data_IF_175934735649
#
_entry.id   IF_175934735649
#
_cell.length_a   1.000
_cell.length_b   1.000
_cell.length_c   1.000
_cell.angle_alpha   90.00
_cell.angle_beta   90.00
_cell.angle_gamma   90.00
#
_symmetry.space_group_name_H-M   'P 1'
#
loop_
_entity.id
_entity.type
_entity.pdbx_description
1 polymer ?
#
# COMPACT_ATOMS: atom_id res chain seq x y z
N UNK A 1 -25.81 11.07 -4.06
CA UNK A 1 -24.53 11.72 -3.90
C UNK A 1 -23.50 10.18 -3.96
N UNK A 2 -23.49 9.12 -3.53
CA UNK A 2 -22.60 7.72 -3.61
C UNK A 2 -22.64 7.39 -4.96
N UNK A 3 -23.15 7.37 -5.44
CA UNK A 3 -23.42 7.03 -7.39
C UNK A 3 -23.22 8.15 -8.08
N UNK A 4 -22.94 9.61 -7.54
CA UNK A 4 -22.08 9.88 -8.60
C UNK A 4 -20.82 10.52 -7.99
N UNK A 5 -20.30 10.47 -7.21
CA UNK A 5 -19.06 10.22 -6.79
C UNK A 5 -18.52 8.66 -7.56
N UNK A 6 -19.09 7.32 -6.99
CA UNK A 6 -18.15 6.35 -7.76
C UNK A 6 -18.25 6.53 -9.02
N UNK A 7 -19.13 7.38 -10.03
CA UNK A 7 -19.45 7.61 -11.09
C UNK A 7 -18.04 8.32 -11.95
N UNK A 8 -18.43 9.49 -11.41
CA UNK A 8 -16.73 9.94 -11.66
C UNK A 8 -15.71 9.82 -11.56
N UNK A 9 -15.85 8.63 -10.41
CA UNK A 9 -14.00 7.53 -10.33
C UNK A 9 -13.95 6.63 -11.30
N UNK A 10 -14.97 5.86 -12.22
CA UNK A 10 -15.14 5.16 -13.31
C UNK A 10 -14.56 6.16 -13.98
N UNK A 11 -14.77 7.25 -14.27
CA UNK A 11 -14.44 8.26 -15.62
C UNK A 11 -13.13 8.87 -15.49
N UNK A 12 -12.42 8.96 -14.54
CA UNK A 12 -11.01 8.79 -13.92
C UNK A 12 -10.34 7.77 -14.39
N UNK A 13 -10.96 6.68 -13.74
CA UNK A 13 -10.08 5.74 -14.06
C UNK A 13 -10.44 5.08 -15.32
N UNK A 14 -11.16 5.28 -15.96
CA UNK A 14 -11.43 5.44 -18.11
C UNK A 14 -10.17 6.25 -18.95
N UNK A 15 -9.99 6.92 -18.20
CA UNK A 15 -8.94 8.22 -18.26
C UNK A 15 -7.22 7.80 -17.92
N UNK A 16 -7.34 7.19 -17.08
CA UNK A 16 -6.06 6.34 -16.62
C UNK A 16 -5.66 5.23 -17.83
N UNK A 17 -6.77 4.71 -18.49
CA UNK A 17 -6.86 3.58 -19.27
C UNK A 17 -6.17 4.02 -20.53
N UNK A 18 -6.03 5.03 -20.64
CA UNK A 18 -5.63 5.42 -21.82
C UNK A 18 -4.40 5.55 -21.80
N UNK A 19 -2.88 5.48 -20.82
CA UNK A 19 -1.89 5.50 -20.51
C UNK A 19 -1.35 4.22 -20.86
N UNK A 20 -1.64 2.85 -20.73
CA UNK A 20 -1.34 1.70 -20.81
C UNK A 20 -1.86 1.04 -22.07
N UNK A 21 -3.35 1.87 -22.65
CA UNK A 21 -3.46 1.87 -24.35
C UNK A 21 -2.28 2.02 -25.05
N UNK A 22 -1.77 3.47 -25.09
CA UNK A 22 -0.65 4.48 -25.71
C UNK A 22 0.56 3.19 -25.57
N UNK A 23 1.23 2.81 -24.46
CA UNK A 23 2.30 1.49 -24.16
C UNK A 23 1.78 0.47 -25.26
N UNK A 24 0.76 0.61 -25.08
CA UNK A 24 0.90 -1.06 -25.93
C UNK A 24 0.30 -0.35 -27.55
N UNK A 25 0.15 0.94 -27.80
CA UNK A 25 0.32 0.80 -29.33
C UNK A 25 1.63 1.48 -29.66
N UNK A 26 2.63 1.95 -28.56
CA UNK A 26 4.01 2.23 -28.94
C UNK A 26 4.93 0.84 -29.75
N UNK A 27 4.36 -0.51 -28.60
CA UNK A 27 5.01 -1.81 -28.84
C UNK A 27 4.63 -2.46 -29.85
N UNK A 28 3.50 -1.88 -30.27
CA UNK A 28 2.86 -2.75 -31.51
C UNK A 28 2.02 -3.78 -31.02
N UNK A 29 0.92 -3.92 -29.69
CA UNK A 29 0.21 -4.88 -29.63
C UNK A 29 -1.01 -4.81 -29.58
N UNK A 30 -1.33 -5.58 -29.82
CA UNK A 30 -3.37 -5.74 -30.23
C UNK A 30 -3.65 -5.77 -28.55
N UNK A 31 -3.33 -6.08 -27.55
CA UNK A 31 -3.88 -5.27 -26.25
C UNK A 31 -4.36 -4.18 -25.89
N UNK A 32 -3.92 -3.03 -26.59
CA UNK A 32 -4.30 -1.85 -26.72
C UNK A 32 -5.97 -1.82 -26.79
N UNK A 33 -6.68 -2.27 -28.04
CA UNK A 33 -8.00 -2.11 -27.93
C UNK A 33 -9.24 -2.51 -26.79
N UNK A 34 -8.28 -3.44 -25.91
CA UNK A 34 -9.39 -3.63 -24.81
C UNK A 34 -9.12 -2.65 -23.63
N UNK A 35 -8.25 -2.19 -23.41
CA UNK A 35 -7.92 -0.74 -23.01
C UNK A 35 -8.63 0.41 -23.56
N UNK A 36 -9.36 0.60 -24.25
CA UNK A 36 -9.87 1.15 -25.14
C UNK A 36 -11.24 0.89 -25.34
N UNK A 37 -11.95 -0.32 -24.96
CA UNK A 37 -13.28 -0.87 -25.12
C UNK A 37 -13.35 -0.33 -23.56
N UNK A 38 -12.72 -0.84 -22.25
CA UNK A 38 -13.07 -0.32 -21.20
C UNK A 38 -13.10 0.83 -20.42
N UNK A 39 -12.41 1.58 -21.27
CA UNK A 39 -12.24 3.45 -21.06
C UNK A 39 -13.34 3.74 -21.73
N UNK A 40 -13.73 2.99 -22.48
CA UNK A 40 -15.31 3.92 -23.50
C UNK A 40 -16.63 3.52 -22.84
N UNK A 41 -16.50 2.00 -22.08
CA UNK A 41 -17.27 1.46 -20.66
C UNK A 41 -17.04 2.26 -19.49
N UNK A 42 -16.02 2.56 -19.09
CA UNK A 42 -16.15 3.19 -17.97
C UNK A 42 -16.38 4.77 -18.43
N UNK A 43 -16.45 5.54 -19.38
CA UNK A 43 -16.67 6.69 -19.87
C UNK A 43 -18.22 6.61 -19.73
N UNK A 44 -18.99 5.66 -20.56
CA UNK A 44 -20.44 5.58 -20.31
C UNK A 44 -20.98 5.37 -19.61
N UNK A 45 -20.33 5.09 -18.64
CA UNK A 45 -21.38 4.82 -16.88
C UNK A 45 -20.77 6.21 -16.07
N UNK A 46 -19.91 6.77 -16.70
CA UNK A 46 -19.38 8.08 -16.39
C UNK A 46 -21.06 9.36 -17.11
N UNK A 47 -20.39 9.06 -18.35
CA UNK A 47 -21.43 10.00 -18.96
C UNK A 47 -23.26 9.80 -18.66
N UNK A 48 -23.92 8.40 -18.01
CA UNK A 48 -24.60 7.85 -17.78
C UNK A 48 -25.10 8.54 -16.20
N UNK A 49 -24.31 8.35 -15.28
CA UNK A 49 -24.95 8.20 -13.99
C UNK A 49 -23.63 9.95 -13.20
N UNK A 50 -22.79 9.90 -13.82
CA UNK A 50 -21.67 11.01 -13.48
C UNK A 50 -22.10 12.43 -13.56
N UNK A 51 -22.89 12.65 -14.88
CA UNK A 51 -23.18 14.44 -15.37
C UNK A 51 -23.86 14.92 -14.50
N UNK A 52 -24.75 14.35 -14.01
CA UNK A 52 -26.18 15.17 -13.17
C UNK A 52 -25.59 15.56 -11.54
N UNK A 53 -25.29 16.69 -11.42
CA UNK A 53 -24.38 17.00 -9.91
C UNK A 53 -25.81 16.95 -9.30
N UNK A 54 -26.06 16.17 -8.12
CA UNK A 54 -27.03 16.36 -7.06
C UNK A 54 -27.33 17.24 -6.34
N UNK A 55 -28.10 18.08 -5.95
CA UNK A 55 -29.00 18.77 -5.23
C UNK A 55 -28.32 19.24 -4.02
N UNK A 56 -28.20 18.31 -3.24
CA UNK A 56 -27.84 18.28 -1.93
C UNK A 56 -26.32 17.83 -2.17
N UNK A 57 -25.03 17.66 -1.94
CA UNK A 57 -23.64 17.70 -1.63
C UNK A 57 -23.25 17.19 -0.74
N UNK A 58 -23.62 17.88 0.61
CA UNK A 58 -23.34 17.43 2.06
C UNK A 58 -22.54 15.62 2.33
N UNK A 59 -21.56 15.77 2.58
CA UNK A 59 -20.70 14.34 2.36
C UNK A 59 -20.56 14.91 4.34
N UNK A 60 -21.02 13.67 5.03
CA UNK A 60 -20.90 13.68 5.95
C UNK A 60 -19.92 12.53 6.64
N UNK A 61 -19.45 12.28 7.66
CA UNK A 61 -17.77 11.40 8.23
C UNK A 61 -18.89 9.66 7.48
N UNK A 62 -19.96 9.26 7.75
CA UNK A 62 -20.47 7.83 7.54
C UNK A 62 -20.46 7.47 5.80
N UNK A 63 -20.96 9.26 5.27
CA UNK A 63 -21.17 8.49 3.45
C UNK A 63 -19.69 9.12 3.07
N UNK A 64 -18.58 9.15 3.69
CA UNK A 64 -17.22 9.27 3.20
C UNK A 64 -16.44 7.65 3.32
N UNK A 65 -16.94 7.14 4.88
CA UNK A 65 -16.53 5.92 4.76
C UNK A 65 -16.99 5.04 3.93
N UNK A 66 -18.66 5.20 3.61
CA UNK A 66 -19.37 3.96 2.87
C UNK A 66 -18.37 4.71 1.09
N UNK A 67 -17.84 5.71 0.78
CA UNK A 67 -17.34 6.21 -0.18
C UNK A 67 -16.48 5.21 -0.98
N UNK A 68 -15.47 5.65 0.21
CA UNK A 68 -14.16 5.81 0.55
C UNK A 68 -13.93 3.56 0.13
N UNK A 69 -14.72 3.04 1.16
CA UNK A 69 -14.55 1.64 0.76
C UNK A 69 -15.38 0.82 -0.91
N UNK A 70 -16.65 1.21 -0.42
CA UNK A 70 -17.15 1.28 -2.38
C UNK A 70 -16.31 1.55 -3.22
N UNK A 71 -16.04 2.27 -3.49
CA UNK A 71 -14.88 2.71 -4.59
C UNK A 71 -13.71 2.44 -4.69
N UNK A 72 -12.66 1.53 -3.61
CA UNK A 72 -11.84 0.61 -3.59
C UNK A 72 -12.28 -0.60 -4.75
N UNK A 73 -13.00 -1.28 -4.15
CA UNK A 73 -13.93 -2.42 -4.41
C UNK A 73 -14.52 -2.44 -6.32
N UNK A 74 -14.95 -1.10 -6.22
CA UNK A 74 -15.61 -0.67 -7.67
C UNK A 74 -14.89 -0.66 -8.71
N UNK A 75 -13.30 0.23 -8.47
CA UNK A 75 -12.29 0.28 -8.74
C UNK A 75 -11.57 -1.07 -9.13
N UNK A 76 -11.30 -1.84 -8.53
CA UNK A 76 -10.87 -3.36 -8.49
C UNK A 76 -11.34 -3.95 -9.81
N UNK A 77 -12.86 -3.76 -9.33
CA UNK A 77 -13.80 -4.85 -10.52
C UNK A 77 -13.33 -3.74 -12.06
N UNK A 78 -13.99 -2.58 -11.89
CA UNK A 78 -13.06 -2.36 -13.29
C UNK A 78 -11.93 -2.35 -13.87
N UNK A 79 -10.61 -2.34 -13.05
CA UNK A 79 -9.46 -2.46 -13.44
C UNK A 79 -9.09 -4.02 -14.11
N UNK A 80 -9.71 -4.95 -13.57
CA UNK A 80 -9.69 -6.45 -13.91
C UNK A 80 -10.30 -6.83 -15.44
N UNK A 81 -10.85 -5.65 -15.86
CA UNK A 81 -11.37 -5.80 -17.34
C UNK A 81 -10.35 -6.14 -18.41
N UNK A 82 -9.34 -4.73 -18.23
CA UNK A 82 -8.30 -4.96 -19.51
C UNK A 82 -7.41 -6.73 -19.39
N UNK A 83 -7.41 -6.96 -18.05
CA UNK A 83 -6.66 -8.46 -17.99
C UNK A 83 -8.04 -9.60 -18.53
N UNK A 84 -9.08 -9.74 -18.13
CA UNK A 84 -9.79 -10.95 -18.63
C UNK A 84 -10.13 -10.57 -20.35
N UNK A 85 -10.85 -9.29 -20.90
CA UNK A 85 -10.93 -8.99 -22.31
C UNK A 85 -9.45 -9.57 -23.23
N UNK A 86 -8.15 -9.60 -22.79
CA UNK A 86 -7.35 -9.41 -23.28
C UNK A 86 -6.42 -10.87 -23.40
N UNK A 87 -7.28 -12.02 -22.49
CA UNK A 87 -6.83 -13.20 -22.13
C UNK A 87 -5.53 -13.19 -21.35
N UNK A 88 -4.79 -12.12 -20.56
CA UNK A 88 -3.81 -12.26 -19.73
C UNK A 88 -3.90 -12.87 -18.81
N UNK A 89 -5.06 -12.95 -17.89
CA UNK A 89 -5.39 -13.53 -16.76
C UNK A 89 -6.99 -13.87 -17.08
N UNK A 90 -6.71 -15.24 -17.89
CA UNK A 90 -8.86 -15.46 -18.18
C UNK A 90 -9.85 -16.13 -17.41
N UNK A 91 -9.41 -16.18 -16.10
CA UNK A 91 -10.39 -16.10 -14.85
C UNK A 91 -10.67 -14.83 -14.14
N UNK A 92 -11.70 -14.24 -13.96
CA UNK A 92 -12.18 -13.14 -13.52
C UNK A 92 -11.77 -12.87 -11.92
N UNK A 93 -11.79 -14.10 -10.90
CA UNK A 93 -11.71 -14.13 -9.69
C UNK A 93 -9.99 -13.72 -9.69
N UNK A 94 -9.27 -14.13 -10.63
CA UNK A 94 -7.90 -13.92 -10.61
C UNK A 94 -7.01 -12.59 -11.24
N UNK A 95 -8.05 -12.33 -12.12
CA UNK A 95 -7.94 -10.70 -12.65
C UNK A 95 -8.67 -9.68 -11.30
N UNK A 96 -9.48 -10.00 -10.69
CA UNK A 96 -9.84 -9.70 -9.59
C UNK A 96 -8.69 -9.47 -8.62
N UNK A 97 -7.80 -10.38 -8.18
CA UNK A 97 -7.29 -10.62 -7.05
C UNK A 97 -6.05 -9.77 -7.68
N UNK A 98 -5.40 -9.58 -8.82
CA UNK A 98 -4.48 -8.96 -9.93
C UNK A 98 -4.56 -7.77 -9.07
N UNK A 99 -5.78 -6.96 -9.61
CA UNK A 99 -6.01 -5.45 -9.87
C UNK A 99 -6.50 -5.35 -7.75
N UNK A 100 -6.66 -5.89 -7.27
CA UNK A 100 -6.90 -5.38 -5.75
C UNK A 100 -5.58 -5.41 -5.38
N UNK A 101 -4.50 -6.47 -5.74
CA UNK A 101 -3.38 -6.48 -4.83
C UNK A 101 -2.58 -5.00 -5.45
N UNK A 102 -2.90 -4.85 -6.81
CA UNK A 102 -2.66 -3.62 -7.88
C UNK A 102 -2.77 -2.67 -6.72
N UNK A 103 -4.39 -2.18 -6.85
CA UNK A 103 -4.58 -1.05 -6.04
C UNK A 103 -3.78 -0.50 -4.37
N UNK A 104 -4.33 -1.54 -4.12
CA UNK A 104 -4.36 -1.84 -2.61
C UNK A 104 -2.99 -1.66 -2.13
N UNK A 105 -1.81 -1.66 -3.63
CA UNK A 105 -0.50 -1.70 -3.15
C UNK A 105 0.41 -3.01 -2.92
N UNK A 106 -0.15 -4.33 -3.03
CA UNK A 106 0.22 -5.21 -2.12
C UNK A 106 1.17 -6.27 -3.09
N UNK A 107 0.94 -6.60 -3.48
CA UNK A 107 2.27 -6.73 -5.00
C UNK A 107 1.91 -8.32 -4.76
N UNK A 108 1.18 -9.04 -4.10
CA UNK A 108 0.90 -10.13 -4.17
C UNK A 108 0.40 -10.67 -5.59
N UNK A 109 0.74 -11.66 -6.07
CA UNK A 109 0.32 -11.93 -7.73
C UNK A 109 0.18 -13.71 -7.97
N UNK A 110 -0.90 -13.34 -8.71
CA UNK A 110 -1.36 -15.21 -9.46
C UNK A 110 -0.51 -15.57 -10.69
N UNK A 111 0.23 -14.38 -11.50
CA UNK A 111 0.66 -14.82 -12.61
C UNK A 111 1.97 -15.73 -12.07
N UNK A 112 2.46 -16.65 -13.13
CA UNK A 112 3.45 -17.61 -12.95
C UNK A 112 4.13 -17.15 -14.17
N UNK A 113 3.73 -16.64 -15.02
CA UNK A 113 4.75 -16.15 -15.94
C UNK A 113 4.52 -14.76 -16.28
N UNK A 114 5.41 -13.43 -15.99
CA UNK A 114 4.97 -12.16 -15.96
C UNK A 114 5.81 -12.07 -17.18
N UNK A 115 6.93 -12.84 -17.75
CA UNK A 115 8.03 -11.54 -18.65
C UNK A 115 7.42 -11.69 -20.11
N UNK A 116 6.20 -13.00 -20.76
CA UNK A 116 5.43 -13.17 -21.67
C UNK A 116 4.61 -12.14 -21.71
N UNK A 117 4.27 -11.29 -20.85
CA UNK A 117 2.64 -10.39 -20.67
C UNK A 117 3.03 -9.49 -21.68
N UNK A 118 2.00 -8.86 -22.58
CA UNK A 118 1.81 -7.58 -23.58
C UNK A 118 2.51 -6.52 -22.05
N UNK A 119 3.19 -5.45 -22.77
CA UNK A 119 3.91 -4.35 -22.18
C UNK A 119 2.88 -3.28 -21.46
N UNK A 120 1.52 -3.17 -22.16
CA UNK A 120 0.29 -2.38 -22.26
C UNK A 120 0.12 -3.21 -20.69
N UNK A 121 -0.48 -4.38 -20.68
CA UNK A 121 -0.19 -5.28 -19.59
C UNK A 121 0.16 -5.29 -18.23
N UNK A 122 1.48 -5.05 -18.32
CA UNK A 122 2.33 -4.58 -17.47
C UNK A 122 2.66 -3.69 -16.71
N UNK A 123 2.52 -2.50 -17.69
CA UNK A 123 2.33 -1.10 -17.26
C UNK A 123 1.11 -0.98 -16.80
N UNK A 124 0.17 -1.17 -16.72
CA UNK A 124 -1.61 -0.78 -16.20
C UNK A 124 -1.26 -1.73 -14.46
N UNK A 125 -0.44 -2.91 -14.53
CA UNK A 125 -0.39 -3.38 -13.05
C UNK A 125 0.73 -1.92 -12.39
N UNK A 126 1.62 -1.95 -12.93
CA UNK A 126 2.54 -1.22 -12.32
C UNK A 126 1.91 0.53 -11.70
N UNK A 127 1.32 1.02 -12.59
CA UNK A 127 0.41 1.90 -12.97
C UNK A 127 -0.87 2.06 -11.59
N UNK A 128 -1.32 0.70 -11.54
CA UNK A 128 -2.45 0.54 -10.23
C UNK A 128 -1.63 0.74 -8.90
N UNK A 129 -0.69 0.22 -8.80
CA UNK A 129 0.64 0.71 -7.49
C UNK A 129 0.38 2.03 -7.43
N UNK A 130 0.97 2.82 -8.32
CA UNK A 130 1.47 4.64 -8.84
C UNK A 130 0.08 4.82 -7.84
N UNK A 131 -1.40 4.45 -8.24
CA UNK A 131 -2.48 5.41 -8.30
C UNK A 131 -2.73 4.96 -6.95
N UNK A 132 -2.78 3.41 -7.07
CA UNK A 132 -2.95 3.10 -4.93
C UNK A 132 -2.45 3.37 -3.77
N UNK A 133 -0.66 4.39 -4.50
CA UNK A 133 -0.20 4.31 -3.04
C UNK A 133 -0.30 5.54 -2.44
N UNK A 134 -0.67 6.93 -3.06
CA UNK A 134 -1.37 8.08 -2.76
C UNK A 134 -3.34 8.04 -1.92
N UNK A 135 -3.50 6.65 -2.48
CA UNK A 135 -4.92 7.05 -2.34
C UNK A 135 -5.68 7.31 -3.70
N UNK A 136 -6.64 6.91 -4.06
CA UNK A 136 -8.05 6.67 -5.07
C UNK A 136 -8.12 7.95 -4.98
N UNK A 137 -8.84 7.95 -3.76
CA UNK A 137 -10.14 9.03 -3.67
C UNK A 137 -9.10 10.47 -3.47
N UNK A 138 -8.41 10.24 -2.70
CA UNK A 138 -7.27 12.18 -2.74
C UNK A 138 -6.45 12.29 -4.09
N UNK A 139 -6.58 11.06 -5.25
CA UNK A 139 -6.15 11.26 -6.38
C UNK A 139 -7.22 11.88 -7.41
N UNK A 140 -8.29 11.34 -7.27
CA UNK A 140 -9.62 11.84 -7.91
C UNK A 140 -9.78 13.03 -7.43
N UNK A 141 -9.69 13.70 -6.04
CA UNK A 141 -10.12 14.74 -5.20
C UNK A 141 -8.86 16.25 -6.02
N UNK A 142 -7.69 15.74 -6.38
CA UNK A 142 -6.80 16.51 -7.09
C UNK A 142 -7.14 17.04 -8.62
N UNK A 143 -8.16 15.76 -9.41
CA UNK A 143 -8.24 15.96 -10.14
C UNK A 143 -10.07 16.25 -10.46
N UNK A 144 -10.63 16.56 -9.78
CA UNK A 144 -11.92 16.78 -9.55
C UNK A 144 -12.34 18.33 -8.40
N UNK A 145 -12.98 19.20 -8.75
CA UNK A 145 -13.84 20.16 -8.07
C UNK A 145 -14.40 19.83 -6.96
N UNK A 146 -14.58 19.05 -6.01
CA UNK A 146 -15.53 18.97 -4.81
C UNK A 146 -14.91 19.66 -3.86
N UNK A 147 -16.18 20.09 -2.96
CA UNK A 147 -16.35 21.20 -2.15
C UNK A 147 -15.70 21.22 -1.55
N UNK A 148 -14.67 21.65 -0.40
CA UNK A 148 -13.88 21.80 0.48
C UNK A 148 -14.00 21.05 2.17
N UNK A 149 -15.68 20.96 2.23
CA UNK A 149 -16.59 20.36 3.35
C UNK A 149 -16.00 18.83 2.96
N UNK A 150 -16.89 18.54 1.98
CA UNK A 150 -16.87 17.64 1.33
C UNK A 150 -15.28 16.67 1.15
N UNK A 151 -14.57 17.33 0.30
CA UNK A 151 -13.09 17.07 0.58
C UNK A 151 -12.36 16.58 1.95
N UNK A 152 -12.75 17.46 2.84
CA UNK A 152 -11.98 16.93 4.20
C UNK A 152 -12.59 15.29 4.86
N UNK A 153 -13.74 14.82 4.60
CA UNK A 153 -14.67 13.79 5.28
C UNK A 153 -13.58 12.64 4.37
N UNK A 154 -13.53 12.69 3.03
CA UNK A 154 -13.07 11.97 2.01
C UNK A 154 -11.39 11.66 2.72
N UNK A 155 -10.45 12.96 2.63
CA UNK A 155 -9.06 12.86 2.84
C UNK A 155 -8.81 12.24 3.94
N UNK A 156 -9.72 12.19 5.23
CA UNK A 156 -9.70 11.78 6.48
C UNK A 156 -9.97 10.07 6.45
N UNK A 157 -11.06 10.09 5.53
CA UNK A 157 -11.41 8.35 5.77
C UNK A 157 -10.40 7.81 4.84
N UNK A 158 -9.54 8.20 3.89
CA UNK A 158 -8.67 7.19 3.25
C UNK A 158 -6.69 7.42 3.49
N UNK A 159 -6.67 8.99 4.25
CA UNK A 159 -5.67 8.77 4.87
C UNK A 159 -4.59 8.08 5.73
N UNK A 160 -3.95 7.28 5.87
CA UNK A 160 -3.33 6.20 7.14
C UNK A 160 -2.76 7.16 8.19
N UNK A 161 -3.13 6.24 9.04
CA UNK A 161 -2.40 6.88 10.70
C UNK A 161 -3.14 7.80 11.44
N UNK A 162 -2.99 7.51 13.07
CA UNK A 162 -4.35 8.33 14.21
C UNK A 162 -4.79 9.32 13.83
N UNK A 163 -4.10 10.53 13.31
CA UNK A 163 -4.06 11.72 13.21
C UNK A 163 -3.99 12.34 11.52
N UNK A 164 -4.49 12.76 10.71
CA UNK A 164 -4.29 13.30 9.67
C UNK A 164 -4.24 15.12 9.81
N UNK A 165 -2.81 15.31 9.41
CA UNK A 165 -2.94 16.81 9.83
C UNK A 165 -2.93 17.18 8.38
N UNK A 166 -3.16 18.83 8.37
CA UNK A 166 -3.49 19.76 7.15
C UNK A 166 -2.70 20.72 7.31
N UNK A 167 -1.63 20.27 5.86
CA UNK A 167 -0.72 21.37 5.55
C UNK A 167 -0.80 22.63 5.23
N UNK A 168 -2.10 22.57 4.74
CA UNK A 168 -2.76 23.96 4.45
C UNK A 168 -3.76 24.02 5.14
N UNK A 169 -4.69 25.76 4.98
CA UNK A 169 -6.18 25.63 4.97
C UNK A 169 -7.06 24.69 4.50
N UNK A 170 -6.98 24.93 3.59
CA UNK A 170 -7.52 23.59 2.22
C UNK A 170 -7.17 22.20 1.77
N UNK A 171 -8.20 21.51 1.91
CA UNK A 171 -7.63 19.94 1.77
C UNK A 171 -7.13 19.47 0.46
N UNK A 172 -7.67 20.14 -0.86
CA UNK A 172 -7.19 20.14 -1.94
C UNK A 172 -5.92 20.81 -2.24
N UNK A 173 -5.14 21.50 -1.36
CA UNK A 173 -4.42 22.01 -1.35
C UNK A 173 -3.26 21.36 -0.85
N UNK A 174 -3.13 20.91 0.21
CA UNK A 174 -2.71 19.88 1.09
C UNK A 174 -2.38 18.62 0.26
N UNK A 175 -3.56 18.00 -0.45
CA UNK A 175 -3.59 16.64 -1.58
C UNK A 175 -2.32 17.07 -2.98
N UNK A 176 -2.64 18.68 -3.50
CA UNK A 176 -1.68 18.79 -4.65
C UNK A 176 -0.58 19.16 -4.10
N UNK A 177 -0.37 19.28 -2.88
CA UNK A 177 1.39 19.35 -2.64
C UNK A 177 1.97 17.93 -2.48
N UNK A 178 0.99 17.16 -1.44
CA UNK A 178 1.42 15.74 -1.17
C UNK A 178 1.58 15.11 -3.07
N UNK A 179 0.89 14.92 -3.91
CA UNK A 179 1.08 14.75 -4.83
C UNK A 179 1.85 15.29 -5.97
N UNK A 180 1.80 16.30 -5.82
CA UNK A 180 3.75 17.12 -6.45
C UNK A 180 4.94 16.62 -5.99
N UNK A 181 4.61 16.10 -4.40
CA UNK A 181 6.36 15.70 -3.87
C UNK A 181 6.44 14.28 -4.17
N UNK A 182 5.61 13.39 -4.31
CA UNK A 182 5.16 11.96 -4.75
C UNK A 182 5.62 11.57 -6.41
N UNK A 183 5.27 12.83 -6.87
CA UNK A 183 5.23 12.61 -8.55
C UNK A 183 7.10 12.95 -8.51
N UNK A 184 7.12 13.96 -7.96
CA UNK A 184 8.72 14.34 -7.88
C UNK A 184 9.61 13.34 -7.66
N UNK A 185 9.57 13.05 -6.47
CA UNK A 185 10.25 11.75 -6.09
C UNK A 185 9.97 10.27 -6.68
N UNK A 186 9.19 10.09 -7.51
CA UNK A 186 8.52 9.34 -8.76
C UNK A 186 9.94 9.46 -9.69
N UNK A 187 9.86 10.60 -10.55
CA UNK A 187 10.53 11.74 -11.33
C UNK A 187 12.14 11.36 -11.52
N UNK A 188 12.41 11.65 -9.69
CA UNK A 188 13.89 11.36 -9.42
C UNK A 188 14.36 10.07 -9.43
N UNK A 189 13.23 9.02 -9.25
CA UNK A 189 13.73 7.80 -9.17
C UNK A 189 14.28 7.23 -10.64
N UNK A 190 13.17 7.62 -11.98
CA UNK A 190 13.17 7.28 -12.53
C UNK A 190 14.89 7.30 -13.47
N UNK A 191 15.23 8.71 -13.21
CA UNK A 191 16.57 9.18 -13.48
C UNK A 191 16.94 8.34 -12.69
N UNK A 192 17.46 8.14 -11.70
CA UNK A 192 18.73 7.22 -11.13
C UNK A 192 18.67 5.87 -11.89
N UNK A 193 17.14 5.27 -11.80
CA UNK A 193 17.00 3.99 -12.19
C UNK A 193 17.88 4.11 -13.57
N UNK A 194 17.53 4.96 -14.85
CA UNK A 194 18.00 4.87 -16.21
C UNK A 194 19.55 5.53 -15.79
N UNK A 195 19.84 6.12 -15.23
CA UNK A 195 21.68 6.51 -14.83
C UNK A 195 22.27 4.58 -14.91
N UNK A 196 21.35 4.15 -13.75
CA UNK A 196 21.68 2.66 -13.52
C UNK A 196 21.87 1.60 -15.10
N UNK A 197 21.60 1.76 -16.10
CA UNK A 197 21.27 1.13 -17.24
C UNK A 197 19.91 0.24 -17.25
N UNK A 198 19.22 0.91 -16.96
CA UNK A 198 17.37 0.44 -17.11
C UNK A 198 17.37 1.01 -18.16
N UNK A 199 16.34 -0.06 -19.33
CA UNK A 199 15.63 0.87 -20.16
C UNK A 199 14.56 1.75 -19.52
N UNK A 200 13.83 2.64 -20.37
CA UNK A 200 12.87 3.44 -19.86
C UNK A 200 11.62 2.67 -19.49
N UNK A 201 11.14 1.83 -20.29
CA UNK A 201 9.77 0.92 -19.51
C UNK A 201 10.11 0.38 -18.42
N UNK A 202 11.25 -0.13 -18.17
CA UNK A 202 11.75 -1.25 -16.98
C UNK A 202 11.94 0.30 -15.66
N UNK A 203 12.21 1.58 -15.92
CA UNK A 203 12.76 2.41 -14.88
C UNK A 203 11.53 2.67 -14.62
N UNK A 204 10.38 3.00 -15.65
CA UNK A 204 9.13 3.66 -15.32
C UNK A 204 8.24 2.77 -14.45
N UNK A 205 8.07 1.17 -14.59
CA UNK A 205 7.14 0.76 -14.28
C UNK A 205 8.09 0.06 -12.50
N UNK A 206 8.95 0.25 -12.79
CA UNK A 206 9.88 -0.21 -11.08
C UNK A 206 9.19 1.14 -10.14
N UNK A 207 9.88 2.54 -10.82
CA UNK A 207 9.55 3.57 -10.21
C UNK A 207 8.06 3.73 -9.27
N UNK A 208 7.34 3.37 -10.20
CA UNK A 208 5.73 3.08 -10.04
C UNK A 208 5.26 2.45 -8.90
N UNK A 209 6.10 1.32 -9.20
CA UNK A 209 5.97 0.22 -7.91
C UNK A 209 6.23 -0.01 -6.50
N UNK A 210 7.71 1.59 -6.60
CA UNK A 210 8.63 1.37 -5.66
C UNK A 210 8.06 3.09 -4.67
N UNK A 211 7.29 3.42 -5.51
CA UNK A 211 6.37 4.74 -4.91
C UNK A 211 5.26 4.43 -4.60
N UNK A 212 4.19 3.69 -4.91
CA UNK A 212 3.28 3.00 -4.40
C UNK A 212 3.73 2.41 -3.20
N UNK A 213 4.96 1.55 -3.44
CA UNK A 213 5.44 1.24 -2.51
C UNK A 213 4.36 -0.64 -2.31
N UNK A 214 4.14 -0.78 -3.47
CA UNK A 214 3.44 -2.15 -4.24
C UNK A 214 4.47 -3.45 -5.25
N UNK A 215 5.74 -3.04 -5.15
CA UNK A 215 6.14 -4.47 -5.71
C UNK A 215 6.90 -5.46 -6.93
N UNK A 216 5.25 -5.00 -7.95
CA UNK A 216 5.16 -5.47 -8.86
C UNK A 216 6.20 -5.30 -9.80
N UNK A 217 6.79 -6.44 -10.60
CA UNK A 217 8.00 -6.17 -11.04
C UNK A 217 7.50 -6.80 -13.21
N UNK A 218 8.24 -6.34 -13.72
CA UNK A 218 8.39 -6.54 -15.35
C UNK A 218 8.90 -8.06 -15.62
N UNK A 219 9.69 -8.92 -14.58
CA UNK A 219 10.42 -10.12 -14.29
C UNK A 219 9.66 -10.99 -13.44
N UNK A 220 9.69 -12.29 -13.04
CA UNK A 220 9.81 -13.11 -12.41
C UNK A 220 10.73 -13.21 -11.23
N UNK A 221 11.72 -12.60 -11.61
CA UNK A 221 12.79 -12.40 -10.52
C UNK A 221 12.80 -11.45 -9.86
N UNK A 222 11.70 -10.35 -9.92
CA UNK A 222 11.72 -8.90 -9.65
C UNK A 222 13.24 -7.98 -9.75
N UNK A 223 13.58 -7.18 -8.81
CA UNK A 223 14.87 -6.87 -8.99
C UNK A 223 16.13 -7.34 -8.70
N UNK A 224 15.96 -9.02 -8.42
CA UNK A 224 17.20 -9.83 -8.51
C UNK A 224 17.63 -9.89 -10.39
N UNK A 225 16.21 -9.76 -11.15
CA UNK A 225 16.81 -9.82 -12.24
C UNK A 225 18.04 -8.65 -12.75
N UNK A 226 18.06 -7.34 -12.85
CA UNK A 226 19.31 -6.53 -12.73
C UNK A 226 20.49 -7.03 -12.49
N UNK A 227 20.65 -7.91 -11.14
CA UNK A 227 21.97 -7.99 -10.65
C UNK A 227 22.73 -6.78 -10.38
N UNK A 228 22.61 -5.88 -10.84
CA UNK A 228 23.32 -4.46 -9.66
C UNK A 228 23.12 -4.03 -8.61
N UNK A 229 24.60 -4.14 -8.10
CA UNK A 229 24.61 -3.54 -6.32
C UNK A 229 24.12 -1.64 -6.80
N UNK A 230 24.46 -1.13 -7.64
CA UNK A 230 23.72 0.32 -7.94
C UNK A 230 21.93 0.43 -8.01
N UNK A 231 21.59 -0.67 -8.62
CA UNK A 231 19.77 -0.43 -8.73
C UNK A 231 19.46 -0.73 -7.82
N UNK A 232 19.85 -2.12 -6.94
CA UNK A 232 19.49 -2.42 -5.58
C UNK A 232 19.96 -1.18 -4.63
N UNK A 233 20.71 -0.76 -4.41
CA UNK A 233 21.04 0.82 -3.78
C UNK A 233 19.90 2.12 -3.87
N UNK A 234 20.05 2.24 -5.21
CA UNK A 234 18.95 3.35 -5.55
C UNK A 234 17.12 2.96 -5.21
N UNK A 235 16.63 1.41 -5.48
CA UNK A 235 15.78 1.34 -5.29
C UNK A 235 15.36 1.06 -3.44
N UNK A 236 16.32 0.39 -2.44
CA UNK A 236 16.57 0.66 -1.31
C UNK A 236 16.12 1.97 -0.56
N UNK A 237 17.35 2.87 -1.15
CA UNK A 237 16.85 4.21 -0.73
C UNK A 237 15.62 4.83 -0.76
N UNK A 238 15.21 4.58 -2.13
CA UNK A 238 13.68 5.22 -2.38
C UNK A 238 12.37 4.71 -1.42
N UNK A 239 12.74 3.40 -1.60
CA UNK A 239 11.69 2.19 -0.84
C UNK A 239 11.67 3.30 0.88
N UNK A 240 12.65 3.19 1.27
CA UNK A 240 12.98 4.09 2.83
C UNK A 240 12.32 5.76 2.68
N UNK A 241 12.49 6.27 1.57
CA UNK A 241 11.96 7.34 1.39
C UNK A 241 10.27 7.56 1.19
N UNK A 242 10.27 6.57 0.26
CA UNK A 242 8.43 6.52 0.19
C UNK A 242 7.55 6.23 1.50
N UNK A 243 8.43 5.41 2.58
CA UNK A 243 8.25 4.66 3.68
C UNK A 243 8.16 5.80 4.69
N UNK A 244 8.46 7.21 4.27
CA UNK A 244 8.51 8.09 5.51
C UNK A 244 7.03 8.79 5.30
N UNK A 245 6.83 9.70 6.24
CA UNK A 245 5.87 10.61 6.12
C UNK A 245 5.87 11.77 5.70
N UNK A 246 5.13 11.67 4.41
CA UNK A 246 5.04 13.00 3.69
C UNK A 246 4.94 14.52 4.21
N UNK A 247 4.03 14.53 5.22
CA UNK A 247 4.15 15.87 5.68
C UNK A 247 5.70 16.29 6.18
N UNK A 248 6.85 15.34 6.62
CA UNK A 248 8.02 15.78 6.86
C UNK A 248 8.76 16.30 5.66
N UNK A 249 8.25 15.73 4.25
CA UNK A 249 8.65 16.61 3.23
C UNK A 249 8.56 18.00 2.77
N UNK A 250 7.09 18.21 3.24
CA UNK A 250 6.83 19.57 2.86
C UNK A 250 7.54 20.78 4.48
N UNK A 251 7.75 19.79 5.32
CA UNK A 251 8.76 20.53 6.60
C UNK A 251 10.11 20.73 5.82
N UNK A 252 10.56 19.91 5.32
CA UNK A 252 11.84 20.07 4.46
C UNK A 252 12.02 21.25 3.60
N UNK A 253 10.54 21.40 2.62
CA UNK A 253 10.74 22.73 1.74
C UNK A 253 10.42 23.89 2.37
N UNK A 254 9.95 23.85 3.78
CA UNK A 254 9.58 25.02 4.35
C UNK A 254 10.91 25.30 5.45
N UNK A 255 12.06 24.65 5.27
CA UNK A 255 13.50 24.68 5.97
C UNK A 255 13.23 24.34 7.49
N UNK A 256 12.23 23.68 7.56
CA UNK A 256 12.38 22.96 9.23
C UNK A 256 12.86 22.14 9.51
N UNK A 257 14.20 22.16 8.96
CA UNK A 257 15.04 21.07 9.58
C UNK A 257 14.96 20.19 11.15
N UNK A 258 15.27 21.34 11.92
CA UNK A 258 15.33 20.61 13.47
C UNK A 258 13.70 19.88 13.28
N UNK A 259 12.48 20.37 13.20
CA UNK A 259 11.32 20.06 13.43
C UNK A 259 11.22 18.03 12.22
N UNK A 260 11.84 18.40 11.74
CA UNK A 260 11.91 16.81 11.08
C UNK A 260 12.92 15.63 11.83
N UNK A 261 14.45 16.29 12.65
CA UNK A 261 15.48 15.40 12.67
C UNK A 261 14.56 14.77 14.17
N UNK A 262 13.91 16.03 14.81
CA UNK A 262 13.48 15.51 16.28
C UNK A 262 12.12 14.49 16.06
N UNK A 263 11.88 14.64 14.86
CA UNK A 263 10.35 14.08 15.03
C UNK A 263 10.56 12.48 15.33
N UNK A 264 9.80 11.71 16.44
CA UNK A 264 9.72 10.59 17.15
C UNK A 264 9.73 9.34 16.10
N UNK A 265 8.51 9.39 15.53
CA UNK A 265 8.09 8.37 14.49
C UNK A 265 9.44 8.24 13.09
N UNK A 266 10.04 9.11 12.85
CA UNK A 266 11.71 9.12 11.83
C UNK A 266 12.30 8.54 12.40
N UNK A 267 12.65 8.82 13.54
CA UNK A 267 14.09 8.09 14.69
C UNK A 267 13.25 6.73 14.58
N UNK A 268 12.34 6.24 15.07
CA UNK A 268 12.13 4.99 15.04
C UNK A 268 11.73 4.10 14.13
N UNK A 269 11.00 4.52 12.61
CA UNK A 269 11.37 3.95 11.97
C UNK A 269 12.83 3.93 11.01
N UNK A 270 13.67 5.08 11.53
CA UNK A 270 15.67 4.38 10.49
C UNK A 270 15.72 3.66 11.79
N UNK A 271 15.55 3.78 13.09
CA UNK A 271 15.95 2.65 14.02
C UNK A 271 15.83 1.60 13.88
N UNK A 272 14.48 1.24 13.23
CA UNK A 272 14.28 -0.18 13.11
C UNK A 272 14.44 -0.82 12.04
N UNK A 273 14.96 -0.23 10.84
CA UNK A 273 15.43 -0.13 9.41
C UNK A 273 17.03 -0.94 9.89
N UNK A 274 17.49 0.54 10.39
CA UNK A 274 19.22 0.01 10.41
C UNK A 274 19.16 -1.37 11.72
N UNK A 275 18.35 -1.49 12.35
CA UNK A 275 18.55 -2.68 13.76
C UNK A 275 18.15 -3.82 13.24
N UNK A 276 17.29 -4.50 12.59
CA UNK A 276 16.71 -5.14 11.52
C UNK A 276 17.96 -5.68 10.57
N UNK A 277 18.26 -4.64 9.54
CA UNK A 277 19.24 -4.77 9.27
C UNK A 277 20.98 -5.00 9.51
N UNK A 278 21.29 -4.79 10.50
CA UNK A 278 22.12 -5.05 11.53
C UNK A 278 22.52 -6.62 12.23
N UNK A 279 20.94 -7.14 12.52
CA UNK A 279 20.71 -8.29 12.96
C UNK A 279 20.56 -9.26 11.87
N UNK A 280 20.18 -9.10 10.73
CA UNK A 280 20.07 -9.60 9.47
C UNK A 280 21.26 -9.95 8.95
N UNK A 281 22.12 -9.49 8.75
CA UNK A 281 23.35 -9.22 7.97
C UNK A 281 24.50 -10.07 9.03
N UNK A 282 24.35 -10.02 10.22
CA UNK A 282 25.39 -10.84 10.75
C UNK A 282 25.01 -12.24 11.02
N UNK A 283 23.79 -12.45 10.87
CA UNK A 283 23.00 -13.91 10.60
C UNK A 283 23.28 -14.77 9.44
N UNK A 284 23.05 -13.97 8.19
CA UNK A 284 23.24 -14.59 7.03
C UNK A 284 24.89 -14.48 6.49
N UNK A 285 25.38 -13.51 7.41
CA UNK A 285 27.10 -13.29 6.86
C UNK A 285 27.84 -14.41 6.29
N UNK A 286 27.68 -15.63 6.77
CA UNK A 286 28.36 -16.94 6.70
C UNK A 286 28.27 -17.72 5.13
N UNK A 287 26.70 -17.34 5.25
CA UNK A 287 26.13 -17.95 3.74
C UNK A 287 26.56 -17.06 2.51
N UNK A 288 26.96 -16.24 3.03
CA UNK A 288 27.29 -14.95 1.40
C UNK A 288 28.88 -14.88 1.15
N UNK A 289 29.61 -15.41 1.95
CA UNK A 289 31.02 -15.44 1.67
C UNK A 289 31.40 -13.87 1.93
N UNK A 290 30.64 -12.94 1.84
CA UNK A 290 31.21 -11.53 1.75
C UNK A 290 30.30 -10.42 2.91
N UNK A 291 30.77 -9.70 4.11
CA UNK A 291 30.16 -9.33 4.79
C UNK A 291 29.06 -7.95 4.14
N UNK A 292 29.58 -7.53 2.90
CA UNK A 292 29.42 -6.71 1.99
C UNK A 292 28.14 -6.73 1.20
N UNK A 293 27.95 -8.04 1.03
CA UNK A 293 26.85 -8.54 -0.56
C UNK A 293 25.86 -8.75 1.03
N UNK A 294 26.19 -9.47 1.96
CA UNK A 294 24.73 -9.72 2.69
C UNK A 294 24.42 -8.90 3.54
N UNK A 295 24.94 -7.58 3.77
CA UNK A 295 24.76 -6.33 4.31
C UNK A 295 23.59 -5.68 2.99
N UNK A 296 24.19 -5.37 1.42
CA UNK A 296 23.13 -5.35 0.70
C UNK A 296 21.68 -5.90 0.49
N UNK A 297 21.82 -7.34 0.37
CA UNK A 297 20.46 -8.32 0.54
C UNK A 297 19.85 -7.75 1.57
N UNK A 298 20.64 -8.07 2.91
CA UNK A 298 18.95 -7.76 4.12
C UNK A 298 18.94 -6.33 4.23
N UNK A 299 20.07 -5.45 3.77
CA UNK A 299 19.16 -3.79 3.72
C UNK A 299 18.30 -3.50 2.97
N UNK A 300 18.65 -4.45 1.57
CA UNK A 300 17.12 -4.22 0.69
C UNK A 300 15.64 -4.89 0.94
N UNK A 301 15.98 -6.14 1.66
CA UNK A 301 14.90 -6.86 2.13
C UNK A 301 14.39 -6.37 3.13
N UNK A 302 15.02 -6.20 4.37
CA UNK A 302 14.36 -5.23 5.04
C UNK A 302 13.86 -3.73 4.89
N UNK A 303 14.30 -2.97 4.39
CA UNK A 303 13.84 -1.75 3.32
C UNK A 303 12.31 -2.24 2.32
N UNK A 304 12.10 -3.08 1.84
CA UNK A 304 10.99 -4.03 1.02
C UNK A 304 10.16 -4.02 2.32
N UNK A 305 10.21 -5.03 2.87
CA UNK A 305 9.37 -5.79 3.92
C UNK A 305 8.87 -4.42 4.83
N UNK A 306 9.60 -3.85 5.29
CA UNK A 306 8.96 -2.76 6.10
C UNK A 306 8.45 -1.29 5.66
N UNK A 307 8.52 -1.30 4.68
CA UNK A 307 7.65 -0.28 3.36
C UNK A 307 6.84 -1.23 2.67
N UNK A 308 6.46 -2.12 3.22
CA UNK A 308 5.38 -2.77 2.28
C UNK A 308 5.59 -2.98 1.16
N UNK A 309 7.10 -3.06 0.34
CA UNK A 309 6.72 -2.54 -0.85
C UNK A 309 7.13 -3.88 -2.03
N UNK A 310 7.54 -5.31 -0.85
CA UNK A 310 8.18 -6.60 -1.41
C UNK A 310 8.65 -6.82 -2.73
N UNK A 311 9.43 -6.20 -3.23
CA UNK A 311 10.15 -6.29 -4.04
C UNK A 311 11.25 -7.22 -3.33
N UNK A 312 12.08 -8.03 -4.56
CA UNK A 312 12.39 -9.03 -4.04
C UNK A 312 14.27 -8.80 -4.86
N UNK A 313 15.35 -8.95 -4.24
CA UNK A 313 16.27 -9.66 -4.28
C UNK A 313 17.22 -10.71 -3.99
N UNK A 314 16.96 -11.30 -3.28
CA UNK A 314 17.12 -12.44 -2.86
C UNK A 314 15.92 -13.48 -2.31
N UNK A 315 15.96 -14.56 -2.24
CA UNK A 315 14.70 -16.22 -1.95
C UNK A 315 15.29 -16.02 0.07
N UNK A 316 14.98 -15.16 0.73
CA UNK A 316 14.84 -15.13 2.15
C UNK A 316 13.95 -16.29 2.69
N UNK A 317 13.28 -17.06 1.93
CA UNK A 317 12.40 -18.51 2.45
C UNK A 317 13.57 -19.40 2.74
N UNK A 318 14.99 -19.33 2.17
CA UNK A 318 16.49 -19.83 2.49
C UNK A 318 17.25 -19.52 3.68
N UNK A 319 16.72 -18.07 4.40
CA UNK A 319 17.67 -17.70 5.12
C UNK A 319 17.51 -18.55 6.37
N UNK A 320 17.96 -18.35 7.39
CA UNK A 320 17.69 -18.28 8.55
C UNK A 320 16.76 -17.84 9.76
N UNK A 321 16.21 -19.16 10.40
CA UNK A 321 15.41 -19.10 10.75
C UNK A 321 14.95 -17.77 11.74
N UNK A 322 16.01 -17.22 12.59
CA UNK A 322 16.03 -15.42 12.98
C UNK A 322 15.92 -14.41 12.36
N UNK A 323 16.40 -14.57 11.09
CA UNK A 323 15.87 -13.77 9.66
C UNK A 323 14.76 -13.65 9.16
N UNK A 324 14.25 -14.99 9.33
CA UNK A 324 12.46 -14.59 8.67
C UNK A 324 11.37 -13.93 9.96
N UNK A 325 12.16 -14.65 11.35
CA UNK A 325 11.35 -14.26 12.29
C UNK A 325 11.53 -12.51 12.13
N UNK A 326 12.21 -12.17 12.13
CA UNK A 326 12.61 -10.32 12.12
C UNK A 326 11.72 -9.70 10.73
N UNK A 327 12.20 -10.52 9.68
CA UNK A 327 11.26 -9.99 8.32
C UNK A 327 9.80 -9.93 8.86
N UNK A 328 9.33 -10.91 9.41
CA UNK A 328 8.13 -10.83 9.75
C UNK A 328 7.56 -9.77 10.85
N UNK A 329 8.32 -10.38 12.21
CA UNK A 329 8.19 -8.63 12.80
C UNK A 329 7.94 -7.28 11.77
N UNK A 330 9.14 -7.07 11.20
CA UNK A 330 9.05 -5.84 10.86
C UNK A 330 8.05 -5.33 9.38
N UNK A 331 7.49 -6.70 8.85
CA UNK A 331 5.81 -7.03 8.40
C UNK A 331 5.08 -6.54 8.74
N UNK A 332 4.72 -6.72 9.96
CA UNK A 332 3.79 -6.42 11.03
C UNK A 332 3.72 -4.93 11.17
N UNK A 333 5.04 -4.44 11.80
CA UNK A 333 4.95 -3.04 12.02
C UNK A 333 4.87 -2.15 11.53
N UNK A 334 5.38 -1.93 9.87
CA UNK A 334 5.21 -1.14 8.46
C UNK A 334 5.55 0.38 8.30
N UNK A 335 5.35 0.84 7.71
CA UNK A 335 5.94 2.20 7.30
C UNK A 335 5.58 3.41 8.10
N UNK A 336 5.86 4.17 8.34
CA UNK A 336 5.29 5.49 8.75
C UNK A 336 3.92 5.96 8.28
N UNK A 337 3.01 6.50 9.32
CA UNK A 337 1.85 6.90 9.37
C UNK A 337 1.61 8.04 7.94
N UNK A 338 1.46 8.17 7.41
CA UNK A 338 0.96 9.31 6.25
C UNK A 338 2.23 9.09 4.74
N UNK A 339 2.81 8.14 5.23
CA UNK A 339 3.04 7.16 4.12
C UNK A 339 2.45 6.41 2.60
N UNK A 340 3.35 6.14 1.64
CA UNK A 340 2.64 5.13 1.33
C UNK A 340 2.34 3.42 1.69
N UNK A 341 3.30 3.18 2.45
CA UNK A 341 3.09 1.84 2.89
C UNK A 341 2.04 1.60 3.60
N UNK A 342 2.41 -0.12 4.25
CA UNK A 342 0.87 -0.40 4.83
C UNK A 342 1.44 -0.80 6.16
N UNK A 343 0.50 -1.78 6.50
CA UNK A 343 1.60 -2.60 8.22
C UNK A 343 0.50 -1.78 9.01
N UNK A 344 0.98 -1.64 10.51
CA UNK A 344 -0.07 -0.73 11.77
C UNK A 344 0.60 0.01 11.66
N UNK A 345 1.47 0.43 11.30
CA UNK A 345 2.26 1.64 11.60
C UNK A 345 3.14 2.21 12.49
N UNK A 346 3.96 2.67 12.52
CA UNK A 346 5.37 2.79 13.52
C UNK A 346 4.88 3.64 14.58
N UNK A 347 3.64 5.10 13.79
CA UNK A 347 3.13 5.81 15.33
C UNK A 347 2.56 5.08 15.74
N UNK A 348 1.68 3.98 15.64
CA UNK A 348 0.39 3.09 16.32
C UNK A 348 1.55 2.34 17.50
N UNK A 349 2.74 1.83 16.85
CA UNK A 349 3.62 0.79 17.83
C UNK A 349 4.23 2.35 18.80
N UNK A 350 4.38 2.85 18.40
CA UNK A 350 5.21 3.97 19.60
C UNK A 350 4.30 4.52 20.86
N UNK A 351 2.86 4.48 20.36
CA UNK A 351 1.63 5.09 21.03
C UNK A 351 1.68 3.41 22.21
N UNK A 352 1.25 2.37 21.54
CA UNK A 352 1.63 0.79 22.51
C UNK A 352 2.61 0.72 23.28
N UNK A 353 3.82 1.06 22.58
CA UNK A 353 4.84 1.12 23.73
C UNK A 353 4.98 1.96 24.78
N UNK A 354 4.58 3.33 24.66
CA UNK A 354 4.60 4.61 25.46
C UNK A 354 3.40 4.29 26.51
N UNK A 355 2.46 3.09 26.10
CA UNK A 355 1.29 2.90 27.20
C UNK A 355 1.08 2.04 27.62
N UNK A 356 2.13 0.79 27.42
CA UNK A 356 2.62 0.11 28.20
C UNK A 356 4.04 0.52 29.10
N UNK A 357 4.55 1.33 29.18
CA UNK A 357 5.30 2.30 29.91
C UNK A 357 4.35 3.29 30.72
N UNK A 358 3.81 3.80 30.85
CA UNK A 358 2.80 4.05 31.24
C UNK A 358 1.95 3.86 32.38
N UNK A 359 1.40 2.57 32.11
CA UNK A 359 0.75 1.67 32.93
C UNK A 359 2.17 0.63 33.82
N UNK A 360 2.87 0.51 33.15
CA UNK A 360 3.71 0.07 34.09
C UNK A 360 4.05 1.34 35.50
N UNK A 361 4.49 2.64 35.14
CA UNK A 361 4.79 3.86 36.03
C UNK A 361 3.87 3.85 37.18
N UNK A 362 2.38 3.50 36.38
CA UNK A 362 1.13 3.89 37.30
C UNK A 362 0.73 2.93 38.56
N UNK A 363 0.99 1.73 37.96
CA UNK A 363 1.25 0.38 39.11
C UNK A 363 2.31 0.98 40.25
N UNK A 364 3.33 1.57 39.67
CA UNK A 364 4.43 2.03 40.40
C UNK A 364 4.11 3.18 41.53
N UNK A 365 3.40 3.81 40.90
CA UNK A 365 3.24 5.28 41.32
C UNK A 365 1.57 5.25 40.82
N UNK A 366 0.73 4.90 41.94
CA UNK A 366 -0.76 4.96 41.82
C UNK A 366 -0.99 6.45 41.52
N UNK A 367 -0.74 7.53 42.47
CA UNK A 367 -1.31 8.85 42.58
C UNK A 367 -0.30 9.78 41.44
N UNK A 368 0.67 9.48 40.57
CA UNK A 368 1.62 9.92 39.41
C UNK A 368 0.44 10.38 38.20
N UNK A 369 0.72 11.55 37.82
CA UNK A 369 0.02 11.73 36.61
C UNK A 369 0.51 11.12 35.70
N UNK A 370 0.37 10.59 34.72
CA UNK A 370 1.37 10.20 33.88
C UNK A 370 0.59 10.18 32.90
N UNK A 371 0.89 10.88 31.82
CA UNK A 371 0.66 11.07 30.25
C UNK A 371 1.45 10.90 28.96
N UNK A 372 0.98 9.94 27.95
CA UNK A 372 1.72 9.49 26.93
C UNK A 372 1.92 11.05 26.07
N UNK A 373 2.87 11.25 25.33
CA UNK A 373 4.05 12.02 25.02
C UNK A 373 4.32 11.55 23.77
N UNK A 374 3.99 12.30 22.29
CA UNK A 374 4.68 12.12 20.83
C UNK A 374 4.97 13.34 20.24
N UNK A 375 5.85 13.27 19.99
CA UNK A 375 7.01 14.56 19.39
C UNK A 375 6.35 16.18 20.32
N UNK A 376 6.88 15.56 21.62
CA UNK A 376 6.48 16.53 22.96
C UNK A 376 5.02 16.68 22.99
N UNK A 377 4.04 16.16 22.06
CA UNK A 377 2.52 16.72 22.12
C UNK A 377 1.53 15.81 23.56
N UNK A 378 0.69 16.19 24.12
CA UNK A 378 0.18 15.25 24.12
C UNK A 378 -0.67 14.13 23.65
N UNK A 379 -0.90 13.17 23.59
CA UNK A 379 -1.97 12.13 23.04
C UNK A 379 -3.28 12.07 23.59
N UNK A 380 -4.02 12.14 23.00
CA UNK A 380 -5.23 11.95 23.65
C UNK A 380 -5.87 10.61 23.57
N UNK A 381 -6.74 10.69 24.89
CA UNK A 381 -7.42 9.15 25.52
C UNK A 381 -8.11 8.60 24.03
N UNK A 382 -8.72 9.16 23.63
CA UNK A 382 -9.98 8.75 22.31
C UNK A 382 -8.67 8.08 21.53
N UNK A 383 -7.63 8.95 21.10
CA UNK A 383 -6.57 8.46 19.95
C UNK A 383 -5.47 7.22 20.65
N UNK A 384 -5.69 7.13 21.61
CA UNK A 384 -5.01 6.04 22.23
C UNK A 384 -6.12 4.54 22.47
N UNK A 385 -7.49 4.90 22.84
CA UNK A 385 -8.68 3.95 22.50
C UNK A 385 -8.55 3.46 21.41
N UNK A 386 -8.52 4.36 20.17
CA UNK A 386 -8.70 4.25 18.84
C UNK A 386 -7.91 2.86 18.54
N UNK A 387 -6.39 3.55 19.05
CA UNK A 387 -5.46 2.27 18.61
C UNK A 387 -5.21 1.05 19.45
N UNK A 388 -5.89 0.82 20.74
CA UNK A 388 -6.27 -0.17 21.22
C UNK A 388 -7.57 -1.39 20.08
N UNK A 389 -8.07 -0.20 20.04
CA UNK A 389 -9.21 -1.44 19.67
C UNK A 389 -8.94 -1.77 18.32
N UNK A 390 -8.01 -0.83 17.30
CA UNK A 390 -7.22 -1.25 16.17
C UNK A 390 -6.53 -2.47 16.02
N UNK A 391 -5.53 -2.50 17.18
CA UNK A 391 -5.04 -3.31 17.54
C UNK A 391 -6.03 -4.90 17.70
N UNK A 392 -6.92 -4.89 18.48
CA UNK A 392 -7.58 -5.99 19.03
C UNK A 392 -8.49 -6.44 17.68
N UNK A 393 -8.98 -5.43 16.72
CA UNK A 393 -9.51 -5.95 15.59
C UNK A 393 -8.31 -6.84 14.40
N UNK A 394 -7.37 -5.99 14.31
CA UNK A 394 -6.35 -6.47 13.74
C UNK A 394 -5.89 -7.93 13.69
N UNK A 395 -5.97 -8.42 15.30
CA UNK A 395 -5.81 -9.77 15.67
C UNK A 395 -6.94 -10.78 15.58
N UNK A 396 -7.94 -9.97 15.21
CA UNK A 396 -9.39 -10.92 15.26
C UNK A 396 -9.48 -11.59 13.68
N UNK A 397 -9.21 -9.95 12.99
CA UNK A 397 -9.37 -10.36 11.43
C UNK A 397 -8.10 -11.61 11.12
N UNK A 398 -7.14 -11.37 11.35
CA UNK A 398 -5.78 -11.97 11.02
C UNK A 398 -6.40 -14.21 11.73
N UNK A 399 -6.93 -14.30 12.88
CA UNK A 399 -7.23 -15.18 13.47
C UNK A 399 -8.19 -15.77 12.36
N UNK A 400 -9.27 -14.92 11.99
CA UNK A 400 -10.18 -15.58 11.00
C UNK A 400 -9.74 -15.78 9.63
N UNK A 401 -8.97 -14.93 9.22
CA UNK A 401 -8.90 -14.77 8.03
C UNK A 401 -7.92 -16.27 7.69
N UNK A 402 -6.88 -17.10 8.66
CA UNK A 402 -5.68 -17.85 8.67
C UNK A 402 -7.01 -19.12 9.10
N UNK A 403 -7.81 -19.29 9.70
CA UNK A 403 -9.41 -20.10 9.95
C UNK A 403 -9.47 -20.28 8.48
N UNK A 404 -9.91 -19.44 7.86
CA UNK A 404 -11.11 -19.97 6.42
C UNK A 404 -9.69 -19.97 5.24
N UNK A 405 -8.68 -19.48 4.99
CA UNK A 405 -7.27 -19.77 4.48
C UNK A 405 -6.68 -21.27 4.51
N UNK A 406 -6.90 -22.11 5.86
CA UNK A 406 -6.52 -23.07 6.61
C UNK A 406 -7.59 -24.23 5.68
N UNK A 407 -8.78 -23.89 5.25
CA UNK A 407 -9.67 -24.88 4.25
C UNK A 407 -9.06 -25.35 3.37
N UNK A 408 -7.88 -24.81 3.01
CA UNK A 408 -7.24 -25.44 1.54
C UNK A 408 -6.22 -25.95 1.92
N UNK A 409 -5.84 -26.77 3.33
CA UNK A 409 -4.76 -27.81 3.92
C UNK A 409 -3.54 -27.00 3.46
N UNK A 410 -3.15 -26.20 3.10
CA UNK A 410 -1.96 -25.59 3.11
C UNK A 410 -0.78 -25.96 4.30
N UNK A 411 0.32 -25.67 4.63
CA UNK A 411 0.84 -25.91 5.63
C UNK A 411 1.06 -24.50 6.67
N UNK A 412 1.17 -24.52 7.86
CA UNK A 412 0.60 -23.80 8.80
C UNK A 412 1.37 -22.49 8.38
N UNK A 413 2.54 -22.28 8.11
CA UNK A 413 3.23 -20.83 7.98
C UNK A 413 3.11 -20.92 6.56
N UNK A 414 2.51 -21.79 5.15
CA UNK A 414 1.74 -20.88 4.18
C UNK A 414 0.62 -19.62 4.72
N UNK A 415 -0.32 -21.00 4.80
CA UNK A 415 -2.06 -19.73 5.48
C UNK A 415 -1.40 -18.96 6.70
N UNK A 416 -0.56 -18.36 7.16
CA UNK A 416 -0.77 -17.67 8.17
C UNK A 416 0.38 -16.61 7.78
N UNK A 417 1.15 -16.62 6.80
CA UNK A 417 2.07 -15.78 6.26
C UNK A 417 1.44 -14.81 4.80
N UNK A 418 0.45 -16.03 4.65
CA UNK A 418 -0.37 -15.58 3.14
C UNK A 418 -1.37 -14.18 3.44
N UNK A 419 -2.17 -14.70 4.74
CA UNK A 419 -3.11 -13.56 5.40
C UNK A 419 -2.14 -12.59 5.61
N UNK A 420 -1.11 -12.41 6.59
CA UNK A 420 0.07 -11.36 7.34
C UNK A 420 0.42 -10.48 6.38
N UNK A 421 0.82 -11.28 5.18
CA UNK A 421 1.31 -10.32 3.93
C UNK A 421 0.03 -9.63 3.11
N UNK A 422 -1.15 -10.09 3.20
CA UNK A 422 -1.90 -9.46 2.15
C UNK A 422 -2.96 -8.59 3.35
N UNK A 423 -2.94 -8.87 4.63
CA UNK A 423 -3.49 -7.96 5.65
C UNK A 423 -2.76 -6.42 5.93
N UNK A 424 -1.30 -6.74 5.68
CA UNK A 424 -0.27 -5.91 5.51
C UNK A 424 0.19 -5.10 4.77
N UNK A 425 -0.54 -5.66 3.18
CA UNK A 425 0.28 -4.86 1.81
C UNK A 425 1.01 -4.94 1.43
N UNK A 426 2.00 -6.17 1.50
CA UNK A 426 3.45 -6.49 1.02
C UNK A 426 4.16 -7.30 0.01
N UNK A 427 2.80 -8.29 -0.17
CA UNK A 427 3.41 -9.49 -1.05
C UNK A 427 3.99 -10.55 -0.77
N UNK A 428 5.13 -10.41 -0.97
CA UNK A 428 5.76 -12.03 -0.33
C UNK A 428 5.62 -12.50 0.57
N UNK A 429 5.53 -13.88 1.49
CA UNK A 429 5.08 -14.14 2.90
C UNK A 429 6.76 -14.78 3.15
N UNK A 430 6.35 -16.39 3.60
CA UNK A 430 7.26 -17.53 3.57
C UNK A 430 6.33 -19.08 2.73
N UNK A 431 7.52 -19.96 2.39
CA UNK A 431 6.48 -21.03 1.51
C UNK A 431 6.15 -20.91 0.31
N UNK A 432 4.82 -21.22 0.23
CA UNK A 432 4.17 -21.44 -1.39
C UNK A 432 3.99 -20.16 -1.39
N UNK A 433 3.66 -18.75 -0.77
CA UNK A 433 3.47 -17.30 -1.16
C UNK A 433 5.11 -17.04 -0.86
N UNK A 434 6.43 -17.76 -0.80
CA UNK A 434 7.35 -17.03 -0.60
C UNK A 434 8.18 -16.29 -1.87
N UNK A 435 9.13 -15.18 -1.74
CA UNK A 435 9.51 -14.76 -2.44
C UNK A 435 10.20 -15.05 -3.86
N UNK A 436 9.78 -16.19 -4.33
CA UNK A 436 10.02 -16.37 -5.86
C UNK A 436 8.58 -17.27 -5.95
N UNK A 437 7.56 -17.32 -5.39
CA UNK A 437 6.20 -17.91 -5.60
C UNK A 437 5.24 -17.10 -5.84
N UNK A 438 3.52 -17.91 -5.75
CA UNK A 438 2.77 -16.68 -6.10
C UNK A 438 1.24 -17.65 -5.50
N UNK A 439 0.54 -16.54 -5.78
CA UNK A 439 -0.65 -17.13 -5.33
C UNK A 439 -1.91 -17.96 -6.04
N UNK A 440 -1.15 -18.67 -7.05
CA UNK A 440 -2.06 -18.94 -8.67
C UNK A 440 -2.35 -20.22 -8.00
N UNK A 441 -2.06 -21.11 -6.81
CA UNK A 441 -2.53 -22.08 -6.44
C UNK A 441 -3.27 -22.33 -5.39
N UNK A 442 -3.99 -21.13 -5.01
CA UNK A 442 -4.65 -21.39 -3.72
C UNK A 442 -6.28 -21.65 -4.70
N UNK A 443 -7.61 -21.64 -4.18
CA UNK A 443 -8.53 -21.82 -4.50
C UNK A 443 -9.15 -20.45 -5.04
N UNK A 444 -10.75 -20.48 -5.46
CA UNK A 444 -10.97 -19.21 -5.95
C UNK A 444 -11.97 -18.36 -4.61
N UNK A 445 -12.42 -19.02 -3.88
CA UNK A 445 -12.44 -18.83 -2.18
C UNK A 445 -11.47 -18.12 -1.14
N UNK A 446 -10.42 -18.58 -1.49
CA UNK A 446 -9.37 -17.76 -0.52
C UNK A 446 -8.57 -17.14 -1.07
N UNK A 447 -8.50 -16.81 -2.64
CA UNK A 447 -8.11 -15.47 -3.41
C UNK A 447 -9.12 -14.59 -2.79
N UNK A 448 -10.50 -14.78 -2.79
CA UNK A 448 -10.97 -13.92 -2.51
C UNK A 448 -11.51 -13.06 -1.23
N UNK A 449 -10.90 -14.08 0.11
CA UNK A 449 -10.38 -13.85 1.55
C UNK A 449 -9.38 -13.15 1.40
N UNK A 450 -7.99 -13.07 0.74
CA UNK A 450 -6.63 -12.63 0.78
C UNK A 450 -7.36 -11.01 -0.24
N UNK A 451 -7.85 -11.11 -1.53
CA UNK A 451 -8.77 -9.72 -1.78
C UNK A 451 -9.21 -8.94 -0.59
N UNK A 452 -9.88 -9.31 0.78
CA UNK A 452 -10.90 -8.58 1.18
C UNK A 452 -9.90 -8.71 2.38
N UNK A 453 -8.39 -9.26 2.37
CA UNK A 453 -7.75 -9.04 3.74
C UNK A 453 -6.92 -7.30 3.00
N UNK A 454 -6.56 -7.90 2.44
CA UNK A 454 -5.86 -6.72 1.24
C UNK A 454 -6.80 -4.86 1.35
N UNK A 455 -7.76 -5.60 0.66
CA UNK A 455 -8.84 -3.83 0.91
C UNK A 455 -9.01 -3.64 2.49
N UNK A 456 -9.01 -4.69 3.59
CA UNK A 456 -8.83 -4.24 4.85
C UNK A 456 -7.79 -3.68 5.25
N UNK A 457 -6.59 -3.96 4.57
CA UNK A 457 -5.25 -3.39 5.37
C UNK A 457 -5.03 -2.02 4.97
N UNK A 458 -5.58 -1.71 3.58
CA UNK A 458 -4.87 -0.78 2.66
C UNK A 458 -6.57 0.71 3.46
N UNK A 459 -7.45 -0.17 4.03
CA UNK A 459 -8.38 1.06 4.37
C UNK A 459 -8.62 1.12 5.62
N UNK A 460 -7.43 0.44 6.70
CA UNK A 460 -7.49 0.68 7.65
C UNK A 460 -8.33 0.34 8.76
N UNK A 461 -9.18 -1.04 8.66
CA UNK A 461 -9.92 -1.59 9.25
C UNK A 461 -11.42 -0.94 9.02
N UNK A 462 -11.47 -0.04 9.99
CA UNK A 462 -12.36 1.00 9.53
C UNK A 462 -14.21 0.71 9.12
N UNK A 463 -12.96 1.44 7.53
CA UNK A 463 -13.96 1.80 6.80
C UNK A 463 -14.64 0.55 6.30
N UNK A 464 -13.76 -0.18 6.05
CA UNK A 464 -14.39 -1.39 5.46
C UNK A 464 -15.26 -2.37 6.78
N UNK A 465 -15.05 -2.61 7.69
CA UNK A 465 -15.79 -3.11 8.46
C UNK A 465 -17.31 -2.75 8.99
N UNK A 466 -17.19 -1.29 8.20
CA UNK A 466 -18.48 -0.15 8.77
C UNK A 466 -19.90 -0.93 7.37
N UNK A 467 -18.94 -1.16 6.14
CA UNK A 467 -19.71 -2.08 4.84
C UNK A 467 -21.02 -2.88 5.93
N UNK A 468 -20.71 -3.43 7.02
CA UNK A 468 -21.43 -4.57 7.39
C UNK A 468 -22.15 -4.12 8.55
N UNK A 469 -21.56 -3.29 8.83
CA UNK A 469 -22.95 -2.67 10.05
C UNK A 469 -24.67 -2.26 9.33
N UNK A 470 -25.43 -3.14 10.20
CA UNK A 470 -27.02 -2.90 10.22
C UNK A 470 -26.91 -1.03 9.88
N UNK A 471 -26.64 -0.60 10.69
CA UNK A 471 -27.34 0.76 11.09
C UNK A 471 -26.48 1.63 10.44
N UNK A 472 -25.78 1.51 9.37
CA UNK A 472 -24.86 2.23 8.46
C UNK A 472 -26.02 2.18 7.34
N UNK A 473 -26.99 1.25 7.10
CA UNK A 473 -28.10 1.40 5.73
C UNK A 473 -29.25 1.84 6.75
N UNK A 474 -29.60 1.99 7.91
CA UNK A 474 -30.82 2.64 8.09
C UNK A 474 -30.90 4.04 7.71
N UNK A 475 -31.89 4.48 8.08
CA UNK A 475 -32.28 5.81 7.25
C UNK A 475 -32.63 6.71 8.74
N UNK A 476 -32.37 6.27 9.64
CA UNK A 476 -32.85 6.47 10.83
C UNK A 476 -31.56 6.98 11.70
N UNK A 477 -31.75 8.45 11.11
CA UNK A 477 -31.09 9.17 12.19
C UNK A 477 -30.80 10.73 11.67
#
# INVERSE_FOLDING_TARGET
MIRYIISKMMGVEGLLMLLPMMVGIIYGEHTSVYFLITAAILTAIYLLFGRKCPENMTIYAKEGLIIVATAWIFWSLAGALPFVLSKSIPSYVDAFFETVSGFTTTGSTILTEIEGLPKGILFWRSLTHWVGGMGVLVFVMVLTSLDEKNSMHLMRAEVPGPEADKLVPKARGTARILYGMYFALTAIEVVFLLAGGMNLFDAVTHAFSTAGTGGFSSYNASVAHFNSAYIDGVITVFMILFGINFNLYFFLLLKEFKSVFKNEELRAYLGIIAGATVVITCNIAGGYHSLLKAFRYAAFQVASVITTTGFVTADFNKWPELSKCVLLLVMVIGASAGSTGGGIKVSRLLILVKSIRRELKTMIHPKAVNIVKVNGKKVKEETMRGVYVYFIAYILILIVSVLLISINNFDFTTSFTGVLTTLNNVGPGLNLVGPVENFAKFSDFSKIVFCVDMLIGRLEIFPFLMLFSPSLWSRKF
#
